data_IF_423634403178
#
_entry.id   IF_423634403178
#
_cell.length_a   1.000
_cell.length_b   1.000
_cell.length_c   1.000
_cell.angle_alpha   90.00
_cell.angle_beta   90.00
_cell.angle_gamma   90.00
#
_symmetry.space_group_name_H-M   'P 1'
#
loop_
_entity.id
_entity.type
_entity.pdbx_description
1 polymer ?
#
# COMPACT_ATOMS: atom_id res chain seq x y z
N UNK A 1 -47.19 -43.37 21.38
CA UNK A 1 -46.96 -43.11 19.61
C UNK A 1 -47.47 -41.75 18.75
N UNK A 2 -46.48 -40.81 18.83
CA UNK A 2 -46.87 -39.59 18.64
C UNK A 2 -47.03 -39.57 16.67
N UNK A 3 -48.27 -38.87 16.68
CA UNK A 3 -48.57 -39.15 15.24
C UNK A 3 -47.94 -37.86 14.62
N UNK A 4 -47.08 -37.20 14.08
CA UNK A 4 -46.04 -36.33 13.68
C UNK A 4 -47.06 -36.06 11.92
N UNK A 5 -48.05 -35.22 12.01
CA UNK A 5 -48.87 -34.90 10.79
C UNK A 5 -47.71 -33.47 10.81
N UNK A 6 -47.37 -33.97 9.03
CA UNK A 6 -47.07 -33.14 8.01
C UNK A 6 -48.19 -32.33 8.03
N UNK A 7 -48.21 -31.28 8.05
CA UNK A 7 -49.17 -29.76 7.77
C UNK A 7 -48.99 -29.28 5.63
N UNK A 8 -49.94 -29.41 5.33
CA UNK A 8 -49.83 -29.02 3.91
C UNK A 8 -48.59 -27.25 3.55
N UNK A 9 -47.77 -27.35 3.40
CA UNK A 9 -46.96 -26.07 3.21
C UNK A 9 -48.32 -24.64 2.97
N UNK A 10 -48.20 -24.28 3.93
CA UNK A 10 -49.17 -22.42 3.20
C UNK A 10 -48.29 -22.11 2.22
N UNK A 11 -48.87 -21.76 1.19
CA UNK A 11 -48.57 -20.98 -0.06
C UNK A 11 -47.87 -19.59 0.80
N UNK A 12 -48.63 -18.84 1.30
CA UNK A 12 -48.07 -17.68 1.94
C UNK A 12 -46.52 -17.68 2.72
N UNK A 13 -46.35 -18.61 3.74
CA UNK A 13 -45.55 -19.34 4.58
C UNK A 13 -44.06 -19.54 3.57
N UNK A 14 -44.32 -20.18 2.34
CA UNK A 14 -43.38 -20.51 1.30
C UNK A 14 -42.48 -19.37 0.66
N UNK A 15 -43.95 -18.37 0.58
CA UNK A 15 -43.24 -17.05 -0.01
C UNK A 15 -42.47 -16.42 0.61
N UNK A 16 -42.80 -16.23 2.35
CA UNK A 16 -42.59 -15.36 3.53
C UNK A 16 -40.83 -15.89 3.34
N UNK A 17 -40.61 -16.95 3.45
CA UNK A 17 -39.34 -18.11 3.65
C UNK A 17 -38.55 -17.40 2.67
N UNK A 18 -39.19 -17.87 1.31
CA UNK A 18 -38.66 -17.44 -0.01
C UNK A 18 -37.82 -16.57 -0.36
N UNK A 19 -38.52 -15.52 0.37
CA UNK A 19 -37.90 -13.77 0.12
C UNK A 19 -36.57 -14.01 1.50
N UNK A 20 -36.92 -14.14 2.67
CA UNK A 20 -35.80 -14.31 3.46
C UNK A 20 -34.86 -14.82 2.69
N UNK A 21 -34.98 -16.26 2.53
CA UNK A 21 -33.87 -17.09 2.13
C UNK A 21 -32.62 -16.33 0.51
N UNK A 22 -33.56 -15.72 -0.08
CA UNK A 22 -32.78 -14.42 -1.06
C UNK A 22 -32.02 -13.50 -0.47
N UNK A 23 -32.69 -12.59 0.84
CA UNK A 23 -32.31 -12.10 0.89
C UNK A 23 -30.97 -12.25 2.03
N UNK A 24 -30.74 -13.46 2.54
CA UNK A 24 -29.40 -13.70 3.16
C UNK A 24 -28.52 -14.13 1.99
N UNK A 25 -28.96 -15.04 0.84
CA UNK A 25 -27.89 -15.52 0.13
C UNK A 25 -26.94 -14.02 -0.83
N UNK A 26 -28.35 -13.22 -0.92
CA UNK A 26 -27.51 -11.87 -1.33
C UNK A 26 -26.70 -10.85 -0.18
N UNK A 27 -26.87 -11.31 1.03
CA UNK A 27 -26.16 -10.33 1.99
C UNK A 27 -24.89 -11.16 1.98
N UNK A 28 -24.99 -12.99 2.37
CA UNK A 28 -24.09 -13.35 1.93
C UNK A 28 -22.66 -13.41 0.74
N UNK A 29 -23.09 -12.98 -0.30
CA UNK A 29 -22.69 -12.67 -1.71
C UNK A 29 -21.95 -10.62 -2.06
N UNK A 30 -22.94 -10.58 -1.39
CA UNK A 30 -22.09 -9.41 -0.92
C UNK A 30 -21.03 -8.75 -0.12
N UNK A 31 -21.03 -9.78 1.11
CA UNK A 31 -20.14 -9.95 1.83
C UNK A 31 -18.66 -10.57 0.83
N UNK A 32 -18.89 -11.61 0.43
CA UNK A 32 -18.16 -12.34 -0.22
C UNK A 32 -17.23 -11.53 -1.41
N UNK A 33 -18.13 -10.48 -2.30
CA UNK A 33 -17.62 -9.71 -2.76
C UNK A 33 -17.10 -8.39 -2.46
N UNK A 34 -16.90 -8.32 -0.78
CA UNK A 34 -16.54 -7.13 -0.16
C UNK A 34 -14.79 -6.98 -0.98
N UNK A 35 -14.22 -6.03 -1.81
CA UNK A 35 -12.97 -5.84 -1.50
C UNK A 35 -12.50 -5.04 -0.75
N UNK A 36 -11.62 -5.46 0.42
CA UNK A 36 -11.40 -5.12 1.12
C UNK A 36 -10.53 -3.70 0.94
N UNK A 37 -9.98 -2.31 1.43
CA UNK A 37 -9.30 -1.19 0.84
C UNK A 37 -8.41 -1.19 0.57
N UNK A 38 -7.46 -2.15 0.72
CA UNK A 38 -5.94 -2.82 0.29
C UNK A 38 -5.88 -3.39 -1.00
N UNK A 39 -7.22 -4.19 -1.64
CA UNK A 39 -7.52 -4.65 -2.66
C UNK A 39 -7.94 -3.53 -4.04
N UNK A 40 -8.20 -2.02 -3.55
CA UNK A 40 -8.47 -1.43 -4.25
C UNK A 40 -7.47 -0.51 -5.30
N UNK A 41 -6.66 -0.39 -4.70
CA UNK A 41 -5.36 0.37 -5.26
C UNK A 41 -4.54 -0.88 -6.72
N UNK A 42 -5.18 -1.57 -6.78
CA UNK A 42 -4.22 -2.17 -7.50
C UNK A 42 -2.26 -3.00 -7.57
N UNK A 43 -2.22 -2.78 -6.24
CA UNK A 43 -0.63 -2.98 -5.95
C UNK A 43 -0.11 -4.15 -6.81
N UNK A 44 0.90 -4.22 -7.21
CA UNK A 44 1.46 -5.52 -7.46
C UNK A 44 1.89 -6.43 -6.04
N UNK A 45 1.90 -7.70 -6.03
CA UNK A 45 2.00 -8.31 -5.23
C UNK A 45 3.53 -8.24 -4.13
N UNK A 46 4.56 -7.54 -4.61
CA UNK A 46 5.40 -7.02 -4.12
C UNK A 46 5.60 -5.78 -3.53
N UNK A 47 4.15 -4.95 -3.43
CA UNK A 47 4.12 -3.64 -2.81
C UNK A 47 2.65 -4.16 -2.15
N UNK A 48 3.13 -3.81 -0.60
CA UNK A 48 2.02 -4.05 0.46
C UNK A 48 1.23 -2.64 0.83
N UNK A 49 1.78 -1.57 0.59
CA UNK A 49 1.27 -0.29 0.88
C UNK A 49 2.32 1.25 0.14
N UNK A 50 1.77 2.10 -0.64
CA UNK A 50 2.18 3.62 -0.55
C UNK A 50 1.25 5.01 0.16
N UNK A 51 2.02 5.68 0.45
CA UNK A 51 1.60 6.62 0.80
C UNK A 51 2.53 8.18 0.43
N UNK A 52 1.75 9.28 -0.37
CA UNK A 52 0.48 9.17 -0.60
C UNK A 52 -0.43 7.98 -1.62
N UNK A 53 -1.32 8.08 -1.25
CA UNK A 53 -1.79 6.47 -2.16
C UNK A 53 -2.11 7.03 -3.69
N UNK A 54 -2.96 6.11 -4.32
CA UNK A 54 -2.64 6.01 -5.78
C UNK A 54 -3.94 7.19 -5.99
N UNK A 55 -3.83 8.60 -6.54
CA UNK A 55 -4.85 9.36 -7.40
C UNK A 55 -5.61 9.95 -5.85
N UNK A 56 -4.69 10.19 -4.19
CA UNK A 56 -4.74 10.73 -3.58
C UNK A 56 -4.84 12.47 -4.11
N UNK A 57 -5.75 13.53 -3.27
CA UNK A 57 -5.93 15.05 -3.38
C UNK A 57 -5.63 15.47 -2.13
N UNK A 58 -5.49 16.72 -2.21
CA UNK A 58 -5.25 17.93 -0.97
C UNK A 58 -3.87 17.34 0.11
N UNK A 59 -2.70 16.54 -0.75
CA UNK A 59 -2.23 16.27 -0.28
C UNK A 59 -1.16 17.68 0.21
N UNK A 60 -0.27 17.64 1.22
CA UNK A 60 0.38 19.10 1.77
C UNK A 60 1.46 19.04 1.43
N UNK A 61 2.53 20.04 0.77
CA UNK A 61 3.78 20.31 0.52
C UNK A 61 4.73 19.72 0.58
N UNK A 62 4.67 19.54 2.09
CA UNK A 62 5.69 18.47 3.14
C UNK A 62 5.10 17.17 3.42
N UNK A 63 4.42 16.32 2.35
CA UNK A 63 4.52 15.18 2.71
C UNK A 63 5.59 14.33 2.51
N UNK A 64 5.25 12.79 3.06
CA UNK A 64 6.33 11.86 3.20
C UNK A 64 5.89 11.12 1.80
N UNK A 65 6.77 10.55 1.19
CA UNK A 65 6.96 9.81 0.08
C UNK A 65 7.08 8.37 0.69
N UNK A 66 6.18 7.51 0.88
CA UNK A 66 6.04 5.99 1.58
C UNK A 66 5.96 4.61 0.86
N UNK A 67 6.96 3.79 1.00
CA UNK A 67 6.51 2.17 -0.18
C UNK A 67 6.64 1.42 0.86
N UNK A 68 5.76 0.35 1.48
CA UNK A 68 6.11 -0.56 2.28
C UNK A 68 5.79 -1.81 1.20
N UNK A 69 7.23 -2.90 0.87
CA UNK A 69 7.52 -3.52 -0.11
C UNK A 69 8.07 -5.23 0.94
N UNK A 70 7.07 -5.82 0.52
CA UNK A 70 6.93 -7.25 0.61
C UNK A 70 8.74 -7.46 1.55
N UNK A 71 9.00 -8.09 2.13
CA UNK A 71 10.09 -8.86 2.55
C UNK A 71 11.18 -9.24 1.45
N UNK A 72 12.06 -9.43 1.50
CA UNK A 72 13.19 -9.38 0.18
C UNK A 72 13.27 -8.90 -0.77
N UNK A 73 12.19 -7.61 -0.66
CA UNK A 73 12.74 -7.11 -1.70
C UNK A 73 13.10 -5.13 -1.37
N UNK A 74 13.98 -4.44 -2.29
CA UNK A 74 14.04 -3.15 -2.14
C UNK A 74 13.94 -2.44 -3.66
N UNK A 75 14.15 -1.26 -3.59
CA UNK A 75 14.01 -0.29 -4.72
C UNK A 75 14.92 1.22 -4.39
N UNK A 76 14.46 2.07 -5.87
CA UNK A 76 14.81 3.28 -5.80
C UNK A 76 13.19 4.17 -5.81
N UNK A 77 12.98 5.33 -5.33
CA UNK A 77 12.29 6.11 -5.98
C UNK A 77 12.94 7.17 -7.07
N UNK A 78 11.62 7.19 -8.22
CA UNK A 78 11.61 8.59 -8.77
C UNK A 78 10.44 8.79 -8.86
N UNK A 79 10.67 10.39 -8.18
CA UNK A 79 9.90 11.59 -8.36
C UNK A 79 9.59 12.63 -9.31
N UNK A 80 8.86 12.85 -10.25
CA UNK A 80 8.71 13.75 -11.23
C UNK A 80 10.51 13.39 -12.42
N UNK A 81 10.49 12.10 -12.57
CA UNK A 81 11.67 11.74 -13.26
C UNK A 81 12.77 11.72 -12.84
N UNK A 82 12.92 12.63 -10.87
CA UNK A 82 13.96 12.46 -10.52
C UNK A 82 14.33 11.03 -9.67
N UNK A 83 15.51 10.45 -10.27
CA UNK A 83 15.91 8.93 -9.25
C UNK A 83 16.49 9.95 -8.16
N UNK A 84 15.99 9.57 -6.70
CA UNK A 84 16.45 9.51 -5.50
C UNK A 84 17.35 8.43 -5.22
N UNK A 85 18.33 8.72 -4.27
CA UNK A 85 19.62 8.08 -4.26
C UNK A 85 19.14 7.24 -2.67
N UNK A 86 18.93 5.81 -2.78
CA UNK A 86 18.66 5.22 -1.72
C UNK A 86 19.29 4.70 -0.43
N UNK A 87 19.95 4.73 0.40
CA UNK A 87 20.38 4.50 1.40
C UNK A 87 20.15 3.67 2.15
N UNK A 88 20.69 2.55 2.59
CA UNK A 88 20.43 1.39 3.65
C UNK A 88 20.29 1.76 5.11
N UNK A 89 19.66 1.55 6.17
CA UNK A 89 19.79 2.33 7.44
C UNK A 89 20.49 1.55 7.95
N UNK A 90 20.31 -0.41 7.92
CA UNK A 90 21.61 -0.84 8.87
C UNK A 90 22.90 -0.80 8.08
N UNK A 91 23.08 -0.23 6.95
CA UNK A 91 24.39 0.13 6.54
C UNK A 91 25.02 1.22 7.39
N UNK A 92 24.35 2.46 7.22
CA UNK A 92 24.54 3.27 7.69
C UNK A 92 24.74 3.22 9.70
N UNK A 93 24.07 2.66 10.11
CA UNK A 93 23.92 1.83 11.60
C UNK A 93 25.05 1.22 11.82
N UNK A 94 25.41 0.14 11.15
CA UNK A 94 27.26 -0.57 11.31
C UNK A 94 28.44 0.30 11.07
N UNK A 95 28.49 1.58 10.82
CA UNK A 95 29.22 2.23 10.90
C UNK A 95 29.50 3.12 11.41
N UNK A 96 28.21 3.27 12.65
CA UNK A 96 28.02 4.41 13.07
C UNK A 96 28.79 3.33 15.03
N UNK A 97 29.50 4.07 15.92
CA UNK A 97 29.47 3.43 16.87
C UNK A 97 28.23 3.68 18.16
N UNK A 98 28.01 2.31 18.55
CA UNK A 98 27.10 2.23 19.83
C UNK A 98 27.15 3.41 20.61
N UNK A 99 25.89 3.97 20.84
CA UNK A 99 25.38 4.79 21.30
C UNK A 99 25.20 6.22 20.69
N UNK A 100 25.98 6.17 19.44
CA UNK A 100 26.12 7.55 19.06
C UNK A 100 24.84 7.95 18.27
N UNK A 101 24.52 9.26 18.44
CA UNK A 101 23.36 9.78 17.69
C UNK A 101 23.54 9.49 15.68
N UNK A 102 22.39 9.12 15.20
CA UNK A 102 23.05 8.89 13.62
C UNK A 102 22.16 10.11 12.67
N UNK A 103 22.43 10.86 12.17
CA UNK A 103 22.09 11.64 11.43
C UNK A 103 21.79 10.97 9.91
N UNK A 104 20.50 11.03 9.50
CA UNK A 104 19.74 10.53 8.59
C UNK A 104 20.40 11.27 7.19
N UNK A 105 21.15 10.74 6.03
CA UNK A 105 20.76 12.03 4.77
C UNK A 105 19.62 12.32 4.73
N UNK A 106 19.52 13.28 3.75
CA UNK A 106 18.22 13.53 3.52
C UNK A 106 17.45 12.82 1.92
N UNK A 107 17.34 12.35 2.29
CA UNK A 107 17.56 11.07 0.98
C UNK A 107 16.87 9.90 0.94
N UNK A 108 16.03 9.04 -0.25
CA UNK A 108 15.41 7.71 0.39
C UNK A 108 16.23 6.85 1.31
N UNK A 109 15.44 6.74 2.54
CA UNK A 109 15.91 5.63 3.39
C UNK A 109 15.63 4.25 3.03
N UNK A 110 15.94 3.09 3.29
CA UNK A 110 15.98 2.06 2.62
C UNK A 110 15.87 1.10 4.16
N UNK A 111 14.82 0.61 4.68
CA UNK A 111 14.64 -0.60 6.27
C UNK A 111 14.89 -1.48 6.36
N UNK A 112 15.48 -2.72 6.15
CA UNK A 112 15.63 -3.55 5.65
C UNK A 112 14.65 -4.81 6.13
N UNK A 113 14.77 -4.36 7.86
CA UNK A 113 14.03 -4.74 8.81
C UNK A 113 12.61 -5.19 8.61
N UNK A 114 12.20 -3.77 7.60
CA UNK A 114 10.69 -3.63 7.48
C UNK A 114 10.64 -3.68 5.73
N UNK A 115 11.39 -3.78 5.16
CA UNK A 115 11.45 -3.40 3.72
C UNK A 115 10.68 -2.36 3.54
N UNK A 116 10.62 -1.24 3.80
CA UNK A 116 10.15 0.10 3.62
C UNK A 116 10.95 1.14 2.72
N UNK A 117 10.42 1.87 2.40
CA UNK A 117 11.28 2.63 1.38
C UNK A 117 10.66 4.48 1.67
N UNK A 118 11.20 5.36 2.21
CA UNK A 118 11.07 6.35 3.20
C UNK A 118 11.87 7.59 2.44
N UNK A 119 11.14 8.72 2.19
CA UNK A 119 11.47 10.43 1.45
C UNK A 119 10.74 11.24 2.08
N UNK A 120 11.46 11.92 2.89
CA UNK A 120 10.99 12.96 3.59
C UNK A 120 11.29 14.37 3.25
N UNK A 121 10.51 15.19 2.44
CA UNK A 121 11.39 16.37 2.14
C UNK A 121 11.84 17.20 3.15
N UNK A 122 12.91 17.89 3.03
CA UNK A 122 13.66 18.68 4.04
C UNK A 122 14.37 20.03 2.87
N UNK A 123 14.38 21.00 3.86
CA UNK A 123 15.49 22.11 3.00
C UNK A 123 16.49 21.11 2.19
N UNK A 124 17.36 20.04 2.80
CA UNK A 124 18.60 19.59 2.85
C UNK A 124 18.18 18.55 1.25
N UNK A 125 17.30 18.12 1.14
CA UNK A 125 17.18 17.21 0.50
C UNK A 125 16.54 17.25 -1.09
N UNK A 126 16.86 16.58 -2.03
CA UNK A 126 17.12 16.80 -3.59
C UNK A 126 15.69 17.30 -3.71
N UNK A 127 14.43 17.02 -3.12
CA UNK A 127 13.16 17.89 -3.29
C UNK A 127 13.06 18.50 -1.88
N UNK A 128 12.78 19.39 -1.71
CA UNK A 128 12.76 20.18 -0.40
C UNK A 128 11.46 20.65 -0.14
N UNK A 129 10.55 20.35 -0.89
CA UNK A 129 9.34 20.52 -0.73
C UNK A 129 8.11 20.24 -2.16
N UNK A 130 6.95 19.59 -2.38
CA UNK A 130 6.48 19.47 -3.17
C UNK A 130 5.65 21.31 -4.28
N UNK A 131 5.48 20.98 -5.30
CA UNK A 131 4.97 22.19 -5.54
C UNK A 131 2.82 22.19 -5.39
N UNK A 132 2.92 23.16 -5.91
CA UNK A 132 0.94 22.84 -6.03
C UNK A 132 0.80 22.40 -7.39
N UNK A 133 -0.18 21.05 -7.43
CA UNK A 133 -0.20 20.11 -8.68
C UNK A 133 -0.48 18.35 -8.57
N UNK A 134 -0.10 17.79 -9.53
CA UNK A 134 -0.16 16.70 -9.67
C UNK A 134 1.56 16.35 -9.58
N UNK A 135 1.99 15.32 -8.79
CA UNK A 135 3.10 15.16 -8.81
C UNK A 135 3.08 13.25 -9.15
N UNK A 136 4.00 12.71 -9.70
CA UNK A 136 4.17 11.52 -10.46
C UNK A 136 4.81 10.98 -9.60
N UNK A 137 5.36 9.47 -8.64
CA UNK A 137 5.77 8.87 -8.52
C UNK A 137 6.15 6.99 -9.00
N UNK A 138 7.13 6.83 -9.15
CA UNK A 138 7.73 5.64 -9.52
C UNK A 138 8.52 5.14 -8.69
N UNK A 139 8.29 3.71 -8.39
CA UNK A 139 9.15 2.90 -7.66
C UNK A 139 9.73 2.00 -8.60
N UNK A 140 10.80 1.66 -8.49
CA UNK A 140 11.51 0.87 -9.16
C UNK A 140 12.15 -0.18 -8.28
N UNK A 141 11.55 -1.46 -7.94
CA UNK A 141 11.87 -2.42 -6.99
C UNK A 141 12.55 -3.41 -7.21
N UNK A 142 13.34 -4.64 -6.82
CA UNK A 142 13.60 -6.10 -7.36
C UNK A 142 14.17 -6.58 -6.36
N UNK A 143 13.36 -7.79 -5.82
CA UNK A 143 14.61 -8.87 -5.05
C UNK A 143 15.93 -8.64 -4.87
N UNK A 144 16.27 -8.55 -3.39
CA UNK A 144 17.64 -8.18 -3.03
C UNK A 144 18.90 -9.43 -3.65
N UNK A 145 18.61 -10.61 -3.51
CA UNK A 145 18.89 -11.67 -4.51
C UNK A 145 19.14 -11.82 -5.85
N UNK A 146 18.16 -10.74 -6.06
CA UNK A 146 18.33 -10.78 -7.94
C UNK A 146 19.32 -9.45 -8.76
N UNK A 147 19.03 -8.33 -7.71
CA UNK A 147 19.53 -7.08 -7.70
C UNK A 147 18.79 -6.03 -9.05
N UNK A 148 19.36 -5.36 -9.30
CA UNK A 148 18.48 -4.23 -9.57
C UNK A 148 18.36 -4.64 -11.66
N UNK A 149 19.24 -5.73 -11.83
CA UNK A 149 18.78 -6.17 -13.08
C UNK A 149 17.47 -6.98 -13.59
N UNK A 150 16.64 -7.39 -12.87
CA UNK A 150 15.57 -8.00 -12.44
C UNK A 150 14.60 -6.74 -12.16
N UNK A 151 14.40 -5.63 -11.92
CA UNK A 151 13.91 -4.78 -11.59
C UNK A 151 12.72 -4.68 -12.60
N UNK A 152 11.45 -4.20 -11.67
CA UNK A 152 10.13 -3.79 -11.48
C UNK A 152 9.98 -2.80 -11.50
N UNK A 153 8.81 -1.88 -12.16
CA UNK A 153 8.25 -0.80 -11.50
C UNK A 153 6.92 -0.37 -11.47
N UNK A 154 6.86 0.20 -10.62
CA UNK A 154 4.59 0.67 -10.33
C UNK A 154 4.96 1.99 -10.19
N UNK A 155 4.25 2.44 -10.79
CA UNK A 155 3.84 4.13 -10.78
C UNK A 155 2.66 4.61 -10.72
N UNK A 156 2.48 6.12 -9.57
CA UNK A 156 1.36 6.35 -9.52
C UNK A 156 1.75 7.74 -9.58
N UNK A 157 0.32 8.64 -9.13
CA UNK A 157 0.29 9.78 -8.62
C UNK A 157 -0.07 10.58 -7.49
N UNK A 158 -0.19 11.69 -7.25
CA UNK A 158 -1.36 12.19 -6.05
C UNK A 158 -0.82 13.99 -6.14
N UNK A 159 -2.08 14.67 -5.93
CA UNK A 159 -2.06 16.21 -6.25
C UNK A 159 -2.06 16.89 -5.07
N UNK A 160 -1.03 17.84 -4.83
CA UNK A 160 -0.39 18.87 -4.27
C UNK A 160 -1.48 20.24 -4.21
N UNK A 161 -2.43 20.68 -2.73
CA UNK A 161 -3.02 21.98 -2.91
C UNK A 161 -2.59 23.12 -2.20
#
# INVERSE_FOLDING_TARGET
MVRIQFRRPQLPLLAASLVIAICLVAIGVGVSVAVTGTGREGLPDAIEQIDPTRSASQVPSQTQVFVDLQVGFTGVLIIDGLELETINLDEVRGNSKPGQEITLPPTTIFEPGNATLTFDPSPESTISEFSQGEHIVKVIYWKLIEGRGRARSYTWSFTVF
#
